data_IF_402525063545
#
_entry.id   IF_402525063545
#
_cell.length_a   1.000
_cell.length_b   1.000
_cell.length_c   1.000
_cell.angle_alpha   90.00
_cell.angle_beta   90.00
_cell.angle_gamma   90.00
#
_symmetry.space_group_name_H-M   'P 1'
#
loop_
_entity.id
_entity.type
_entity.pdbx_description
1 polymer ?
#
# COMPACT_ATOMS: atom_id res chain seq x y z
N UNK A 1 -22.52 9.95 4.01
CA UNK A 1 -21.47 10.38 4.00
C UNK A 1 -20.88 11.91 3.86
N UNK A 2 -20.59 12.44 4.99
CA UNK A 2 -19.84 14.00 5.37
C UNK A 2 -18.99 14.28 4.20
N UNK A 3 -18.88 15.40 3.55
CA UNK A 3 -18.16 15.73 2.12
C UNK A 3 -17.04 16.80 3.27
N UNK A 4 -15.52 16.93 3.43
CA UNK A 4 -15.29 17.93 3.76
C UNK A 4 -14.14 18.54 2.40
N UNK A 5 -14.45 19.82 2.56
CA UNK A 5 -13.66 20.67 1.63
C UNK A 5 -12.16 20.74 1.94
N UNK A 6 -11.30 20.61 0.89
CA UNK A 6 -9.49 20.99 0.94
C UNK A 6 -8.89 21.56 0.06
N UNK A 7 -8.22 22.56 0.17
CA UNK A 7 -7.31 23.24 -0.92
C UNK A 7 -5.95 22.82 -0.68
N UNK A 8 -5.88 22.65 -2.10
CA UNK A 8 -4.62 21.67 -2.91
C UNK A 8 -4.11 23.17 -3.67
N UNK A 9 -2.60 22.79 -3.75
CA UNK A 9 -1.91 23.63 -4.47
C UNK A 9 -1.66 22.70 -5.97
N UNK A 10 -1.79 23.22 -7.39
CA UNK A 10 -1.31 22.23 -8.71
C UNK A 10 -0.71 23.20 -9.81
N UNK A 11 0.06 23.31 -10.16
CA UNK A 11 0.88 23.44 -11.09
C UNK A 11 -0.27 23.98 -12.04
N UNK A 12 0.09 24.96 -12.77
CA UNK A 12 -1.48 25.99 -13.82
C UNK A 12 -1.14 24.79 -15.41
N UNK A 13 -0.55 24.29 -15.77
CA UNK A 13 -1.03 23.44 -16.56
C UNK A 13 -1.71 22.43 -16.46
N UNK A 14 -1.43 21.63 -15.14
CA UNK A 14 -2.27 20.65 -14.90
C UNK A 14 -3.81 21.22 -14.88
N UNK A 15 -4.34 22.03 -14.11
CA UNK A 15 -5.24 22.95 -13.76
C UNK A 15 -5.99 22.80 -15.09
N UNK A 16 -5.36 23.62 -15.98
CA UNK A 16 -5.57 23.73 -17.70
C UNK A 16 -6.18 22.84 -18.47
N UNK A 17 -5.29 21.50 -18.15
CA UNK A 17 -5.50 20.25 -18.30
C UNK A 17 -6.91 19.87 -18.20
N UNK A 18 -7.16 19.68 -16.88
CA UNK A 18 -8.31 19.03 -16.03
C UNK A 18 -9.43 19.63 -16.65
N UNK A 19 -9.39 21.13 -16.38
CA UNK A 19 -10.23 21.84 -17.02
C UNK A 19 -10.74 21.66 -18.19
N UNK A 20 -9.50 21.64 -19.36
CA UNK A 20 -10.37 21.18 -20.83
C UNK A 20 -11.18 19.62 -20.60
N UNK A 21 -10.66 18.85 -20.25
CA UNK A 21 -10.54 17.21 -19.99
C UNK A 21 -12.70 17.51 -19.20
N UNK A 22 -12.81 18.51 -18.44
CA UNK A 22 -14.08 18.61 -17.36
C UNK A 22 -14.76 18.92 -18.64
N UNK A 23 -14.50 19.70 -19.42
CA UNK A 23 -15.21 21.07 -20.54
C UNK A 23 -15.69 19.28 -21.65
N UNK A 24 -14.86 18.39 -21.77
CA UNK A 24 -15.36 17.75 -23.30
C UNK A 24 -16.17 16.56 -22.15
N UNK A 25 -15.92 16.14 -21.13
CA UNK A 25 -16.58 14.89 -20.49
C UNK A 25 -17.73 15.24 -19.84
N UNK A 26 -18.53 17.05 -19.78
CA UNK A 26 -19.40 17.31 -19.47
C UNK A 26 -19.69 17.45 -17.62
N UNK A 27 -18.14 17.36 -17.25
CA UNK A 27 -17.85 16.62 -15.65
C UNK A 27 -17.37 17.87 -15.11
N UNK A 28 -17.30 18.31 -13.78
CA UNK A 28 -16.54 19.05 -12.44
C UNK A 28 -15.03 18.71 -12.85
N UNK A 29 -14.39 19.48 -12.47
CA UNK A 29 -13.07 19.58 -12.30
C UNK A 29 -12.80 18.61 -10.94
N UNK A 30 -13.65 18.86 -9.83
CA UNK A 30 -14.11 17.97 -8.88
C UNK A 30 -14.11 16.61 -9.01
N UNK A 31 -14.86 16.34 -9.75
CA UNK A 31 -15.12 15.14 -10.22
C UNK A 31 -14.42 14.18 -10.62
N UNK A 32 -13.37 14.62 -11.85
CA UNK A 32 -12.31 13.94 -12.31
C UNK A 32 -11.19 13.68 -11.08
N UNK A 33 -10.84 14.90 -10.24
CA UNK A 33 -9.75 14.84 -9.49
C UNK A 33 -9.73 13.48 -8.16
N UNK A 34 -11.54 13.99 -7.87
CA UNK A 34 -12.17 12.82 -7.30
C UNK A 34 -12.16 10.97 -8.02
N UNK A 35 -12.28 10.94 -8.79
CA UNK A 35 -12.23 9.73 -9.98
C UNK A 35 -10.44 9.23 -9.69
N UNK A 36 -9.43 10.49 -10.15
CA UNK A 36 -8.30 10.06 -10.23
C UNK A 36 -7.70 9.80 -8.89
N UNK A 37 -8.07 10.28 -7.78
CA UNK A 37 -7.50 9.98 -6.58
C UNK A 37 -8.10 8.57 -6.23
N UNK A 38 -9.30 8.05 -6.05
CA UNK A 38 -9.98 6.99 -5.91
C UNK A 38 -9.06 5.30 -6.80
N UNK A 39 -9.37 5.87 -8.20
CA UNK A 39 -8.26 5.21 -8.79
C UNK A 39 -6.97 4.31 -8.69
N UNK A 40 -6.20 6.02 -7.79
CA UNK A 40 -4.83 6.06 -7.43
C UNK A 40 -4.66 5.09 -6.17
N UNK A 41 -5.59 5.49 -5.51
CA UNK A 41 -6.16 4.95 -3.66
C UNK A 41 -5.64 3.28 -4.35
N UNK A 42 -6.87 2.62 -5.20
CA UNK A 42 -7.08 1.34 -5.03
C UNK A 42 -5.55 0.79 -5.86
N UNK A 43 -4.92 1.56 -6.78
CA UNK A 43 -3.63 1.10 -7.38
C UNK A 43 -2.60 0.79 -6.04
N UNK A 44 -2.58 1.78 -5.28
CA UNK A 44 -1.77 2.13 -4.01
C UNK A 44 -2.02 0.70 -2.76
N UNK A 45 -3.45 0.62 -2.87
CA UNK A 45 -4.16 -0.81 -1.80
C UNK A 45 -3.91 -1.67 -2.48
N UNK A 46 -3.57 -2.18 -3.79
CA UNK A 46 -2.92 -3.56 -3.78
C UNK A 46 -1.71 -3.92 -4.06
N UNK A 47 -0.84 -2.60 -3.71
CA UNK A 47 0.52 -2.65 -3.99
C UNK A 47 1.05 -3.59 -3.06
N UNK A 48 1.97 -4.68 -3.03
CA UNK A 48 2.43 -5.49 -1.91
C UNK A 48 2.86 -4.63 -1.20
N UNK A 49 3.71 -3.80 -1.10
CA UNK A 49 4.58 -2.88 -0.16
C UNK A 49 3.71 -2.04 0.99
N UNK A 50 2.37 -1.44 0.57
CA UNK A 50 1.41 -1.14 1.28
C UNK A 50 0.57 -2.27 2.05
N UNK A 51 0.18 -3.12 1.23
CA UNK A 51 -0.44 -4.26 2.00
C UNK A 51 0.09 -5.13 3.12
N UNK A 52 1.50 -5.30 2.98
CA UNK A 52 2.46 -5.62 4.28
C UNK A 52 2.83 -4.97 5.18
N UNK A 53 2.68 -3.39 4.92
CA UNK A 53 3.17 -2.21 5.85
C UNK A 53 1.73 -1.63 6.38
N UNK A 54 0.55 -2.19 6.27
CA UNK A 54 -0.70 -1.95 6.74
C UNK A 54 -1.12 -2.76 7.88
N UNK A 55 -0.86 -4.37 7.16
CA UNK A 55 -1.15 -5.27 8.22
C UNK A 55 0.02 -5.66 8.75
N UNK A 56 1.10 -4.80 8.85
CA UNK A 56 1.97 -4.43 10.48
C UNK A 56 1.45 -3.65 11.11
N UNK A 57 0.32 -3.89 11.93
CA UNK A 57 0.05 -4.09 13.23
C UNK A 57 1.43 -4.34 13.79
N UNK A 58 2.15 -3.42 14.81
CA UNK A 58 2.74 -4.23 15.59
C UNK A 58 2.21 -5.31 16.33
N UNK A 59 3.02 -6.92 16.35
CA UNK A 59 2.36 -7.77 17.04
C UNK A 59 1.95 -7.02 18.44
N UNK A 60 1.30 -7.88 19.03
CA UNK A 60 0.33 -7.62 20.38
C UNK A 60 1.56 -8.19 21.40
N UNK A 61 1.82 -7.56 22.24
CA UNK A 61 2.60 -8.38 23.54
C UNK A 61 2.28 -9.74 23.88
N UNK A 62 1.02 -10.39 23.51
CA UNK A 62 0.58 -11.89 24.00
C UNK A 62 1.38 -12.49 22.29
N UNK A 63 0.71 -11.88 21.44
CA UNK A 63 1.49 -12.02 20.20
C UNK A 63 3.32 -12.54 19.84
N UNK A 64 3.82 -11.19 20.05
CA UNK A 64 5.21 -11.09 19.94
C UNK A 64 5.96 -12.71 21.08
N UNK A 65 5.36 -12.55 22.60
CA UNK A 65 5.46 -13.35 23.60
C UNK A 65 5.42 -14.83 22.81
N UNK A 66 4.13 -15.09 22.39
CA UNK A 66 3.98 -16.56 21.00
C UNK A 66 5.28 -16.92 20.66
N UNK A 67 5.40 -15.92 19.38
CA UNK A 67 6.52 -16.35 18.63
C UNK A 67 8.20 -16.32 18.90
N UNK A 68 8.51 -15.43 20.13
CA UNK A 68 9.48 -15.40 20.57
C UNK A 68 9.68 -17.03 21.03
N UNK A 69 8.37 -17.13 22.05
CA UNK A 69 8.20 -18.48 22.90
C UNK A 69 8.32 -19.92 21.82
N UNK A 70 8.26 -20.00 20.44
CA UNK A 70 8.22 -20.72 19.40
C UNK A 70 9.42 -20.85 18.71
N UNK A 71 9.69 -19.54 18.52
CA UNK A 71 11.86 -19.40 18.15
C UNK A 71 12.27 -19.89 19.62
N UNK A 72 12.29 -19.89 20.59
CA UNK A 72 13.17 -20.65 21.56
C UNK A 72 12.83 -21.84 21.58
N UNK A 73 12.10 -21.93 20.90
CA UNK A 73 11.71 -24.00 21.44
C UNK A 73 12.25 -24.86 20.12
N UNK A 74 12.78 -23.61 18.73
CA UNK A 74 13.55 -24.47 17.70
C UNK A 74 15.13 -24.95 18.09
N UNK A 75 15.34 -26.88 17.86
CA UNK A 75 16.42 -26.98 18.43
C UNK A 75 17.77 -26.56 17.07
N UNK A 76 18.94 -27.10 17.20
CA UNK A 76 19.88 -27.22 16.34
C UNK A 76 19.30 -28.17 15.40
N UNK A 77 18.49 -29.08 15.23
CA UNK A 77 18.26 -29.84 14.54
C UNK A 77 17.35 -29.44 12.89
N UNK A 78 16.61 -28.32 14.30
CA UNK A 78 15.74 -27.71 13.02
C UNK A 78 16.12 -26.59 12.24
N UNK A 79 17.21 -25.90 12.81
CA UNK A 79 18.36 -25.11 11.98
C UNK A 79 19.19 -25.86 11.11
N UNK A 80 18.91 -27.64 10.73
CA UNK A 80 20.18 -27.81 10.05
C UNK A 80 19.94 -28.06 8.64
N UNK A 81 20.69 -27.30 7.59
CA UNK A 81 20.27 -27.66 6.61
C UNK A 81 20.36 -29.17 5.88
N UNK A 82 19.08 -29.50 5.80
CA UNK A 82 18.84 -30.92 5.24
C UNK A 82 19.10 -31.43 4.04
N UNK A 83 19.58 -30.34 3.10
CA UNK A 83 20.10 -30.46 1.83
C UNK A 83 20.53 -29.19 1.10
N UNK A 84 22.04 -29.24 0.17
CA UNK A 84 22.31 -28.21 -0.34
C UNK A 84 22.50 -28.40 -1.63
N UNK A 85 21.93 -27.97 -2.78
CA UNK A 85 22.72 -28.43 -4.56
C UNK A 85 23.76 -27.23 -4.72
N UNK A 86 24.53 -27.37 -4.85
CA UNK A 86 25.12 -26.63 -5.83
C UNK A 86 24.73 -26.41 -7.20
N UNK A 87 24.42 -25.03 -7.53
CA UNK A 87 24.20 -25.09 -9.18
C UNK A 87 25.48 -24.59 -9.50
N UNK A 88 26.43 -25.17 -10.43
CA UNK A 88 27.59 -24.51 -11.11
C UNK A 88 26.90 -24.01 -12.65
N UNK A 89 27.51 -23.07 -12.68
CA UNK A 89 27.11 -22.13 -14.21
C UNK A 89 27.81 -22.65 -15.06
#
# INVERSE_FOLDING_TARGET
>A
MTKRAISIKMDEADIIAVKEAAAVYNTTMTEIIAAAVHEYLDKIQKDPFYRLSVNVREASAEESAELLGEIERLSEDDLAISSAREVRL
#
